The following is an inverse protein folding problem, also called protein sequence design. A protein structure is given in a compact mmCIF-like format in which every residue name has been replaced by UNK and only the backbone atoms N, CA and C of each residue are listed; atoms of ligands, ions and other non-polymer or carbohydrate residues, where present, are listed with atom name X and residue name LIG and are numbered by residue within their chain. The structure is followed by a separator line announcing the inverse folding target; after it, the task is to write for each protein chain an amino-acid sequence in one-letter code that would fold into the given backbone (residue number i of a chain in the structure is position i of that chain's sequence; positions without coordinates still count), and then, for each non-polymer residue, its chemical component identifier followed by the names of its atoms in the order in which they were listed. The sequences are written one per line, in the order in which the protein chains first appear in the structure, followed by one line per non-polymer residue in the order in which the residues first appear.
data_IF_285364089028
#
_entry.id   IF_285364089028
#
_cell.length_a   1.000
_cell.length_b   1.000
_cell.length_c   1.000
_cell.angle_alpha   90.00
_cell.angle_beta   90.00
_cell.angle_gamma   90.00
#
_symmetry.space_group_name_H-M   'P 1'
#
loop_
_entity.id
_entity.type
_entity.pdbx_description
1 polymer ?
#
# COMPACT_ATOMS: atom_id res chain seq x y z
N UNK A 1 -10.39 13.79 -15.92
CA UNK A 1 -10.48 12.99 -14.69
C UNK A 1 -9.13 12.20 -14.26
N UNK A 2 -9.10 12.51 -12.92
CA UNK A 2 -7.62 12.12 -12.45
C UNK A 2 -8.10 10.67 -12.18
N UNK A 3 -6.58 9.89 -11.56
CA UNK A 3 -5.96 8.78 -10.61
C UNK A 3 -5.37 9.04 -9.77
N UNK A 4 -5.88 7.61 -8.74
CA UNK A 4 -4.73 7.96 -7.59
C UNK A 4 -4.40 6.83 -7.19
N UNK A 5 -3.14 6.09 -6.89
CA UNK A 5 -2.94 5.20 -6.35
C UNK A 5 -3.16 5.29 -4.71
N UNK A 6 -3.88 3.69 -3.93
CA UNK A 6 -3.88 3.54 -2.99
C UNK A 6 -3.10 2.42 -2.59
N UNK A 7 -2.58 2.20 -1.18
CA UNK A 7 -1.93 1.31 -0.83
C UNK A 7 -2.40 0.79 0.72
N UNK A 8 -3.03 -0.63 0.42
CA UNK A 8 -3.30 -1.23 1.78
C UNK A 8 -2.74 -1.96 2.51
N UNK A 9 -1.20 -1.11 3.44
CA UNK A 9 -0.22 -1.39 3.59
C UNK A 9 -0.45 -3.81 5.01
N UNK A 10 0.50 -4.17 4.42
CA UNK A 10 0.37 -5.56 5.21
C UNK A 10 -0.69 -5.71 6.42
N UNK A 11 -0.31 -4.93 7.72
CA UNK A 11 -0.75 -4.82 8.75
C UNK A 11 -2.51 -4.61 8.87
N UNK A 12 -2.73 -3.58 7.13
CA UNK A 12 -4.27 -3.55 7.81
C UNK A 12 -4.80 -4.51 6.90
N UNK A 13 -4.10 -5.26 5.91
CA UNK A 13 -4.58 -6.30 5.22
C UNK A 13 -4.76 -7.51 6.20
N UNK A 14 -3.69 -7.87 7.34
CA UNK A 14 -3.79 -8.88 7.94
C UNK A 14 -4.56 -8.71 9.17
N UNK A 15 -5.32 -7.50 9.10
CA UNK A 15 -6.41 -7.32 10.23
C UNK A 15 -7.68 -7.08 9.04
N UNK A 16 -7.78 -8.12 8.29
CA UNK A 16 -8.98 -7.71 7.46
C UNK A 16 -9.68 -6.76 6.72
N UNK A 17 -9.12 -5.45 6.87
CA UNK A 17 -9.75 -4.18 6.76
C UNK A 17 -9.58 -3.65 4.97
N UNK A 18 -9.47 -4.88 4.21
CA UNK A 18 -9.56 -4.15 2.82
C UNK A 18 -10.80 -3.81 2.71
N UNK A 19 -11.60 -4.54 3.26
CA UNK A 19 -12.81 -4.54 2.69
C UNK A 19 -13.50 -2.94 2.89
N UNK A 20 -13.21 -2.62 4.76
CA UNK A 20 -13.15 -1.31 4.84
C UNK A 20 -12.83 -0.19 4.21
N UNK A 21 -11.37 0.17 3.81
CA UNK A 21 -11.09 0.53 3.39
C UNK A 21 -11.53 0.82 1.68
N UNK A 22 -12.04 0.09 0.55
CA UNK A 22 -12.66 0.45 -0.49
C UNK A 22 -13.78 0.88 -0.11
N UNK A 23 -14.49 0.32 1.14
CA UNK A 23 -16.15 1.00 0.97
C UNK A 23 -15.55 2.96 1.81
N UNK A 24 -15.10 3.04 1.97
CA UNK A 24 -14.93 4.23 2.36
C UNK A 24 -14.94 5.22 1.44
N UNK A 25 -13.81 4.46 0.21
CA UNK A 25 -13.83 5.31 -1.06
C UNK A 25 -14.76 5.63 -1.83
N UNK A 26 -15.42 3.89 -2.32
CA UNK A 26 -16.31 4.14 -3.02
C UNK A 26 -17.79 5.31 -2.30
N UNK A 27 -18.22 4.90 -0.95
CA UNK A 27 -19.08 5.80 -0.39
C UNK A 27 -18.95 7.66 -0.01
N UNK A 28 -17.29 8.12 -1.21
CA UNK A 28 -17.20 9.23 -1.20
C UNK A 28 -17.09 9.40 -2.74
N UNK A 29 -17.39 8.84 -3.31
CA UNK A 29 -17.53 8.88 -4.69
C UNK A 29 -16.49 7.98 -6.01
N UNK A 30 -15.56 7.63 -5.27
CA UNK A 30 -14.29 7.45 -5.66
C UNK A 30 -14.90 6.27 -6.78
N UNK A 31 -14.29 5.97 -8.11
CA UNK A 31 -14.42 4.30 -8.24
C UNK A 31 -13.31 3.69 -8.41
N UNK A 32 -13.27 2.69 -7.53
CA UNK A 32 -11.96 1.55 -7.81
C UNK A 32 -12.02 1.41 -9.31
N UNK A 33 -10.94 1.41 -10.19
CA UNK A 33 -10.25 0.86 -11.75
C UNK A 33 -9.62 -0.13 -11.54
N UNK A 34 -8.86 -0.40 -10.82
CA UNK A 34 -7.95 -1.37 -10.82
C UNK A 34 -8.09 -2.13 -9.03
N UNK A 35 -7.32 -3.15 -8.94
CA UNK A 35 -7.00 -3.75 -7.46
C UNK A 35 -6.08 -5.11 -7.57
N UNK A 36 -5.35 -5.18 -7.10
CA UNK A 36 -4.38 -6.29 -7.16
C UNK A 36 -3.42 -6.76 -5.87
N UNK A 37 -3.68 -7.86 -5.25
CA UNK A 37 -3.50 -8.36 -4.35
C UNK A 37 -1.36 -9.04 -4.30
N UNK A 38 -0.44 -8.30 -3.78
CA UNK A 38 0.71 -8.18 -4.10
C UNK A 38 1.72 -8.52 -3.24
N UNK A 39 2.58 -9.78 -3.15
CA UNK A 39 4.26 -9.63 -2.23
C UNK A 39 4.70 -8.92 -2.89
N UNK A 40 5.23 -7.97 -1.94
CA UNK A 40 6.07 -6.68 -3.05
C UNK A 40 7.70 -7.83 -2.26
N UNK A 41 8.56 -7.05 -3.28
CA UNK A 41 10.17 -7.41 -2.82
C UNK A 41 10.40 -6.43 -2.64
N UNK A 42 11.52 -6.72 -2.10
CA UNK A 42 12.15 -5.60 -1.16
C UNK A 42 12.50 -4.21 -2.10
N UNK A 43 13.20 -4.91 -3.43
CA UNK A 43 13.22 -3.58 -4.08
C UNK A 43 12.69 -2.82 -5.26
N UNK A 44 11.06 -3.34 -5.16
CA UNK A 44 10.16 -2.52 -5.64
C UNK A 44 10.03 -1.85 -4.47
N UNK A 45 9.92 -2.11 -2.98
CA UNK A 45 9.37 -1.32 -1.78
C UNK A 45 10.27 -0.52 -1.80
N UNK A 46 11.86 -0.33 -2.10
CA UNK A 46 12.98 0.56 -2.23
C UNK A 46 12.84 1.84 -2.83
N UNK A 47 12.42 1.16 -4.24
CA UNK A 47 12.17 1.84 -5.33
C UNK A 47 11.13 3.13 -5.06
N UNK A 48 9.79 2.44 -4.97
CA UNK A 48 8.45 2.73 -4.17
C UNK A 48 8.82 4.33 -3.43
N UNK A 49 9.68 3.82 -2.73
CA UNK A 49 9.55 4.63 -1.51
C UNK A 49 11.01 5.81 -1.39
N UNK A 50 11.47 5.40 -1.97
CA UNK A 50 13.44 6.25 -2.98
C UNK A 50 13.73 7.76 -2.53
N UNK A 51 12.21 8.39 -2.93
CA UNK A 51 12.27 10.02 -1.90
C UNK A 51 12.97 9.67 -0.64
N UNK A 52 12.77 8.66 0.33
CA UNK A 52 12.70 8.58 1.94
C UNK A 52 13.84 7.63 2.08
N UNK A 53 14.89 7.27 1.56
CA UNK A 53 15.93 6.47 1.22
C UNK A 53 17.29 7.34 2.16
N UNK A 54 17.54 8.73 2.55
CA UNK A 54 18.16 9.15 3.30
C UNK A 54 17.45 9.41 4.82
N UNK A 55 16.19 9.13 5.15
CA UNK A 55 15.64 8.98 6.26
C UNK A 55 15.80 7.78 7.42
N UNK A 56 16.02 7.79 8.37
CA UNK A 56 16.91 6.88 9.65
C UNK A 56 15.64 5.87 9.68
N UNK A 57 14.40 5.93 9.27
CA UNK A 57 13.37 4.97 9.39
C UNK A 57 13.20 4.19 8.16
N UNK A 58 13.97 4.43 6.82
CA UNK A 58 13.82 4.03 5.13
C UNK A 58 13.67 2.32 5.45
N UNK A 59 14.50 1.89 6.18
CA UNK A 59 15.09 0.20 6.62
C UNK A 59 13.41 0.04 7.27
N UNK A 60 12.90 0.28 8.34
CA UNK A 60 11.67 -0.41 9.10
C UNK A 60 11.03 0.13 8.00
N UNK A 61 10.36 1.34 7.07
CA UNK A 61 9.46 1.10 6.38
C UNK A 61 9.47 0.09 5.16
N UNK A 62 10.63 0.17 4.98
CA UNK A 62 10.61 -1.52 3.73
C UNK A 62 10.26 -2.73 4.42
N UNK A 63 10.83 -2.63 5.53
CA UNK A 63 10.53 -3.78 6.06
C UNK A 63 9.41 -4.30 6.28
N UNK A 64 8.53 -3.06 6.92
CA UNK A 64 6.74 -2.86 7.09
C UNK A 64 6.19 -3.35 5.89
N UNK A 65 6.65 -3.05 4.30
CA UNK A 65 6.14 -3.03 3.43
C UNK A 65 6.33 -4.99 2.97
N UNK A 66 7.61 -4.99 3.33
CA UNK A 66 7.41 -6.40 2.73
C UNK A 66 7.21 -6.99 2.99
N UNK A 67 6.99 -7.01 4.66
CA UNK A 67 6.64 -7.92 5.74
C UNK A 67 5.10 -9.48 5.51
N UNK A 68 4.53 -8.57 4.39
CA UNK A 68 3.22 -9.31 3.70
C UNK A 68 2.63 -8.79 2.71
N UNK A 69 1.29 -9.35 2.75
CA UNK A 69 0.98 -9.05 1.13
C UNK A 69 0.31 -7.43 1.54
N UNK A 70 0.49 -6.95 0.26
CA UNK A 70 -0.09 -5.23 -0.38
C UNK A 70 -1.45 -5.52 -0.92
N UNK A 71 -2.65 -5.02 -0.74
CA UNK A 71 -3.52 -4.74 -2.21
C UNK A 71 -3.30 -3.35 -2.33
#
# INVERSE_FOLDING_TARGET
MEKTFVLVKPGAVARGLVGEVVRRFERRGFRVRAMKMLQVDRDLAAEHYAEHREKDFFGELVGSITSGPVV
#
